data_IF_455160879279
#
_entry.id   IF_455160879279
#
_cell.length_a   1.000
_cell.length_b   1.000
_cell.length_c   1.000
_cell.angle_alpha   90.00
_cell.angle_beta   90.00
_cell.angle_gamma   90.00
#
_symmetry.space_group_name_H-M   'P 1'
#
loop_
_entity.id
_entity.type
_entity.pdbx_description
1 polymer ?
#
# COMPACT_ATOMS: atom_id res chain seq x y z
N UNK A 1 -19.26 -15.61 33.83
CA UNK A 1 -20.60 -15.86 32.89
C UNK A 1 -19.31 -15.87 31.05
N UNK A 2 -20.40 -15.79 30.09
CA UNK A 2 -18.74 -15.77 28.79
C UNK A 2 -19.25 -14.29 28.81
N UNK A 3 -18.26 -13.47 28.86
CA UNK A 3 -17.75 -11.73 28.35
C UNK A 3 -18.33 -11.79 26.77
N UNK A 4 -18.03 -12.65 25.80
CA UNK A 4 -18.26 -13.11 24.85
C UNK A 4 -18.17 -13.93 23.68
N UNK A 5 -19.34 -14.14 22.93
CA UNK A 5 -18.88 -14.77 21.71
C UNK A 5 -18.63 -14.47 20.54
N UNK A 6 -17.96 -15.33 19.85
CA UNK A 6 -17.06 -15.27 18.96
C UNK A 6 -17.88 -15.93 17.39
N UNK A 7 -17.53 -15.43 16.56
CA UNK A 7 -18.14 -16.53 15.09
C UNK A 7 -16.67 -16.59 14.25
N UNK A 8 -16.27 -17.55 14.13
CA UNK A 8 -14.89 -17.44 13.55
C UNK A 8 -15.22 -17.65 12.28
N UNK A 9 -14.92 -16.97 10.98
CA UNK A 9 -14.53 -16.73 10.01
C UNK A 9 -13.84 -18.10 9.37
N UNK A 10 -14.33 -18.14 7.61
CA UNK A 10 -13.32 -19.18 7.30
C UNK A 10 -11.97 -18.97 6.59
N UNK A 11 -11.13 -19.57 7.00
CA UNK A 11 -10.11 -19.18 7.17
C UNK A 11 -8.93 -19.06 5.72
N UNK A 12 -9.78 -19.67 4.50
CA UNK A 12 -9.20 -18.81 3.16
C UNK A 12 -10.01 -17.57 2.85
N UNK A 13 -11.08 -16.73 3.52
CA UNK A 13 -11.01 -15.75 3.38
C UNK A 13 -10.08 -14.47 4.02
N UNK A 14 -9.39 -14.93 5.03
CA UNK A 14 -8.35 -14.20 5.36
C UNK A 14 -8.53 -13.13 6.98
N UNK A 15 -10.31 -13.33 7.08
CA UNK A 15 -10.93 -12.97 8.55
C UNK A 15 -10.87 -13.76 9.31
N UNK A 16 -10.67 -13.38 10.67
CA UNK A 16 -10.94 -13.92 11.95
C UNK A 16 -12.16 -14.56 12.50
N UNK A 17 -12.92 -13.63 12.36
CA UNK A 17 -14.47 -13.54 12.68
C UNK A 17 -15.34 -12.72 11.85
N UNK A 18 -16.63 -13.15 11.86
CA UNK A 18 -17.34 -12.55 10.64
C UNK A 18 -18.34 -11.45 12.26
N UNK A 19 -18.34 -12.12 13.48
CA UNK A 19 -18.48 -11.24 14.17
C UNK A 19 -18.59 -11.24 15.43
N UNK A 20 -18.44 -10.43 16.48
CA UNK A 20 -18.03 -10.64 17.99
C UNK A 20 -19.50 -10.29 18.66
N UNK A 21 -19.79 -10.93 19.84
CA UNK A 21 -20.86 -10.99 20.33
C UNK A 21 -20.44 -10.63 21.78
N UNK A 22 -20.53 -9.22 22.52
CA UNK A 22 -20.30 -9.21 24.11
C UNK A 22 -21.29 -9.70 24.84
N UNK A 23 -20.78 -9.52 26.22
CA UNK A 23 -22.07 -10.20 27.19
C UNK A 23 -23.12 -9.10 27.37
N UNK A 24 -23.02 -7.99 26.81
CA UNK A 24 -24.48 -6.86 26.84
C UNK A 24 -25.46 -7.45 25.51
N UNK A 25 -24.87 -8.04 24.37
CA UNK A 25 -25.67 -8.87 23.72
C UNK A 25 -25.16 -7.94 22.18
N UNK A 26 -24.67 -6.64 22.38
CA UNK A 26 -23.82 -5.85 21.21
C UNK A 26 -23.14 -6.43 20.75
N UNK A 27 -23.54 -6.53 18.72
CA UNK A 27 -22.44 -7.12 17.81
C UNK A 27 -21.99 -6.18 17.15
N UNK A 28 -20.93 -6.43 16.94
CA UNK A 28 -19.50 -5.80 16.32
C UNK A 28 -18.66 -7.10 14.93
N UNK A 29 -18.75 -6.32 13.92
CA UNK A 29 -19.18 -7.39 12.85
C UNK A 29 -20.84 -7.17 12.18
N UNK A 30 -20.76 -8.38 11.22
CA UNK A 30 -21.95 -8.57 10.42
C UNK A 30 -22.45 -9.80 10.77
N UNK A 31 -23.65 -10.37 11.16
CA UNK A 31 -24.65 -11.95 11.24
C UNK A 31 -24.69 -12.43 10.27
N UNK A 32 -24.76 -11.35 9.10
CA UNK A 32 -25.49 -12.12 8.13
C UNK A 32 -25.38 -11.35 7.07
N UNK A 33 -24.39 -11.27 6.78
CA UNK A 33 -23.48 -10.84 5.28
C UNK A 33 -22.90 -11.54 4.02
N UNK A 34 -24.05 -12.32 3.71
CA UNK A 34 -23.80 -13.30 2.35
C UNK A 34 -22.23 -13.67 1.66
N UNK A 35 -21.58 -12.16 1.97
CA UNK A 35 -20.51 -11.49 1.39
C UNK A 35 -19.38 -12.41 2.02
N UNK A 36 -19.33 -12.30 3.83
CA UNK A 36 -18.54 -12.23 4.60
C UNK A 36 -18.54 -14.02 4.77
N UNK A 37 -19.30 -14.96 4.20
CA UNK A 37 -19.48 -16.36 4.17
C UNK A 37 -20.42 -17.31 5.66
N UNK A 38 -20.51 -17.87 5.63
CA UNK A 38 -21.34 -18.74 7.21
C UNK A 38 -20.24 -18.68 7.94
N UNK A 39 -20.64 -18.53 9.18
CA UNK A 39 -20.24 -18.74 10.50
C UNK A 39 -19.37 -20.26 10.55
N UNK A 40 -18.49 -20.81 10.49
CA UNK A 40 -17.71 -21.69 10.82
C UNK A 40 -17.55 -22.61 11.93
N UNK A 41 -17.71 -21.74 12.76
CA UNK A 41 -17.75 -22.38 14.28
C UNK A 41 -18.17 -21.09 15.56
N UNK A 42 -18.42 -21.39 16.63
CA UNK A 42 -18.57 -20.54 17.71
C UNK A 42 -18.05 -20.98 19.10
N UNK A 43 -16.95 -19.94 19.11
CA UNK A 43 -16.14 -19.39 20.57
C UNK A 43 -16.54 -18.71 21.46
N UNK A 44 -16.21 -19.22 22.58
CA UNK A 44 -16.69 -18.31 24.01
C UNK A 44 -15.50 -18.02 24.61
N UNK A 45 -15.52 -16.74 25.24
CA UNK A 45 -14.46 -16.16 25.43
C UNK A 45 -14.91 -15.72 27.19
N UNK A 46 -14.41 -16.23 27.87
CA UNK A 46 -14.94 -16.61 29.40
C UNK A 46 -14.20 -15.32 30.50
N UNK A 47 -14.82 -14.82 31.18
CA UNK A 47 -14.12 -13.83 31.99
C UNK A 47 -13.71 -14.61 33.12
N UNK A 48 -12.10 -13.56 33.32
CA UNK A 48 -11.40 -14.73 34.72
C UNK A 48 -12.23 -14.03 36.03
N UNK A 49 -13.18 -14.98 36.61
CA UNK A 49 -13.68 -15.35 38.32
C UNK A 49 -12.30 -15.54 38.65
N UNK A 50 -11.75 -14.60 39.95
CA UNK A 50 -10.99 -14.85 40.91
C UNK A 50 -11.41 -14.05 42.27
N UNK A 51 -11.71 -14.80 43.12
CA UNK A 51 -12.43 -13.95 44.57
C UNK A 51 -12.59 -12.50 44.65
N UNK A 52 -11.43 -11.69 44.46
CA UNK A 52 -11.74 -10.81 44.25
C UNK A 52 -11.27 -9.91 43.33
N UNK A 53 -11.09 -9.89 41.76
CA UNK A 53 -10.57 -9.71 40.88
C UNK A 53 -12.27 -9.59 39.86
N UNK A 54 -11.99 -7.65 39.11
CA UNK A 54 -13.28 -8.36 37.93
C UNK A 54 -12.43 -7.63 37.09
N UNK A 55 -12.36 -8.84 35.91
CA UNK A 55 -11.34 -8.13 34.76
C UNK A 55 -13.20 -8.21 33.42
N UNK A 56 -12.94 -6.72 32.93
CA UNK A 56 -13.82 -6.45 32.21
C UNK A 56 -13.17 -6.85 30.59
N UNK A 57 -13.82 -7.43 29.79
CA UNK A 57 -13.05 -8.08 28.40
C UNK A 57 -12.76 -6.89 27.62
N UNK A 58 -11.32 -6.54 27.09
CA UNK A 58 -11.28 -5.61 26.93
C UNK A 58 -11.21 -5.57 25.13
N UNK A 59 -11.46 -4.93 24.38
CA UNK A 59 -11.06 -5.18 22.94
C UNK A 59 -9.58 -4.53 22.68
N UNK A 60 -8.13 -4.59 22.06
CA UNK A 60 -7.56 -4.50 21.83
C UNK A 60 -6.86 -4.78 20.71
N UNK A 61 -6.20 -3.92 20.09
CA UNK A 61 -5.04 -4.05 18.84
C UNK A 61 -3.60 -4.34 19.08
N UNK A 62 -3.67 -5.26 18.39
CA UNK A 62 -2.13 -6.36 18.35
C UNK A 62 -1.58 -6.18 17.24
N UNK A 63 -0.72 -6.21 17.31
CA UNK A 63 0.40 -6.22 15.87
C UNK A 63 0.82 -7.73 16.22
N UNK A 64 0.02 -8.32 14.93
CA UNK A 64 0.44 -10.09 14.45
C UNK A 64 1.97 -10.06 14.13
N UNK A 65 2.78 -11.27 15.08
CA UNK A 65 3.89 -11.36 15.02
C UNK A 65 4.40 -12.68 14.19
N UNK A 66 3.68 -13.43 13.88
CA UNK A 66 3.70 -14.31 13.25
C UNK A 66 3.53 -14.54 11.41
N UNK A 67 2.75 -13.84 11.14
CA UNK A 67 1.96 -13.71 10.13
C UNK A 67 0.94 -12.77 9.66
N UNK A 68 2.38 -11.94 9.57
CA UNK A 68 1.98 -10.02 9.12
C UNK A 68 2.94 -9.55 7.98
N UNK A 69 1.72 -9.26 6.58
CA UNK A 69 1.95 -8.55 5.59
C UNK A 69 2.04 -7.27 5.82
N UNK A 70 3.49 -6.83 6.83
CA UNK A 70 3.60 -5.50 6.99
C UNK A 70 4.85 -5.02 6.85
N UNK A 71 5.90 -5.45 6.23
CA UNK A 71 7.44 -5.55 5.68
C UNK A 71 7.55 -4.49 4.12
N UNK A 72 7.94 -3.94 3.32
CA UNK A 72 8.17 -3.14 2.69
C UNK A 72 9.48 -3.26 2.39
N UNK A 73 10.11 -3.30 0.88
CA UNK A 73 11.58 -3.43 0.77
C UNK A 73 12.02 -2.24 0.24
N UNK A 74 12.77 -1.81 0.57
CA UNK A 74 13.79 -0.69 0.15
C UNK A 74 14.91 -0.86 -0.82
N UNK A 75 14.97 -1.88 -1.28
CA UNK A 75 15.73 -2.49 -2.48
C UNK A 75 15.40 -1.47 -3.81
N UNK A 76 16.54 -0.92 -4.49
CA UNK A 76 15.55 -0.02 -5.78
C UNK A 76 15.41 -1.58 -6.84
N UNK A 77 14.60 -1.37 -7.79
CA UNK A 77 14.14 -1.33 -9.15
C UNK A 77 14.93 -0.06 -9.71
N UNK A 78 15.52 -0.45 -10.78
CA UNK A 78 15.85 -0.08 -12.01
C UNK A 78 15.95 -0.64 -13.42
N UNK A 79 15.41 0.22 -14.13
CA UNK A 79 15.21 -0.37 -15.55
C UNK A 79 16.85 -0.45 -15.99
N UNK A 80 16.80 -1.01 -17.20
CA UNK A 80 18.20 -1.43 -18.08
C UNK A 80 18.64 0.09 -18.48
N UNK A 81 19.02 0.50 -18.08
CA UNK A 81 19.41 1.94 -18.64
C UNK A 81 20.70 1.79 -19.78
N UNK A 82 21.68 0.86 -19.43
CA UNK A 82 22.56 0.68 -20.34
C UNK A 82 22.24 0.00 -21.60
N UNK A 83 21.16 -0.42 -21.66
CA UNK A 83 20.68 -1.10 -22.96
C UNK A 83 18.99 0.10 -23.06
N UNK A 84 19.56 1.20 -23.13
CA UNK A 84 18.41 1.84 -23.46
C UNK A 84 16.56 2.31 -22.84
N UNK A 85 16.72 1.32 -21.49
CA UNK A 85 15.63 0.89 -21.64
C UNK A 85 14.78 1.75 -20.41
N UNK A 86 13.83 2.46 -20.88
CA UNK A 86 13.12 3.20 -19.36
C UNK A 86 11.89 2.59 -18.56
N UNK A 87 11.22 3.38 -17.92
CA UNK A 87 9.75 2.47 -16.90
C UNK A 87 8.98 3.29 -17.52
N UNK A 88 8.17 2.11 -18.39
CA UNK A 88 7.03 2.06 -19.07
C UNK A 88 5.79 1.95 -18.04
N UNK A 89 5.95 1.19 -16.37
CA UNK A 89 4.91 0.90 -15.82
C UNK A 89 5.26 0.59 -14.27
N UNK A 90 4.86 0.66 -13.86
CA UNK A 90 4.99 -0.04 -12.50
C UNK A 90 3.86 -0.61 -11.16
N UNK A 91 4.28 -1.60 -10.57
CA UNK A 91 3.10 -1.90 -10.04
C UNK A 91 3.66 -2.65 -8.35
N UNK A 92 2.62 -3.24 -7.39
CA UNK A 92 3.55 -3.98 -6.09
C UNK A 92 2.84 -4.86 -6.17
N UNK A 93 3.93 -5.77 -5.60
CA UNK A 93 4.52 -7.58 -5.91
C UNK A 93 4.31 -7.49 -4.23
N UNK A 94 3.54 -8.21 -3.44
CA UNK A 94 3.78 -9.27 -2.10
C UNK A 94 4.59 -10.28 -2.76
N UNK A 95 5.45 -10.79 -2.27
CA UNK A 95 5.90 -12.28 -2.15
C UNK A 95 6.40 -12.34 -0.43
N UNK A 96 5.71 -13.41 0.11
CA UNK A 96 5.70 -13.52 1.39
C UNK A 96 5.10 -12.60 2.25
N UNK A 97 5.83 -11.72 3.13
CA UNK A 97 5.10 -10.97 4.13
C UNK A 97 5.43 -9.65 3.33
N UNK A 98 5.90 -9.53 2.63
CA UNK A 98 6.78 -7.98 1.96
C UNK A 98 6.48 -7.65 0.62
N UNK A 99 6.49 -6.45 0.48
CA UNK A 99 5.73 -5.63 -0.62
C UNK A 99 7.15 -4.93 -1.52
N UNK A 100 6.89 -5.33 -2.41
CA UNK A 100 7.68 -4.32 -3.44
C UNK A 100 7.45 -3.76 -4.57
N UNK A 101 8.27 -2.54 -5.41
CA UNK A 101 7.72 -1.74 -6.27
C UNK A 101 8.37 -3.28 -7.21
N UNK A 102 7.56 -3.54 -8.56
CA UNK A 102 8.24 -3.77 -9.45
C UNK A 102 8.37 -3.19 -11.14
N UNK A 103 8.62 -3.03 -11.93
CA UNK A 103 8.71 -2.16 -12.56
C UNK A 103 8.32 -3.36 -13.97
N UNK A 104 7.90 -2.30 -15.24
CA UNK A 104 7.61 -2.81 -16.68
C UNK A 104 8.62 -1.73 -17.21
N UNK A 105 9.11 -2.55 -18.10
CA UNK A 105 10.73 -1.33 -19.11
C UNK A 105 10.38 -1.89 -20.26
N UNK A 106 10.96 -1.03 -21.11
CA UNK A 106 11.14 -1.09 -22.83
C UNK A 106 11.92 -0.15 -23.26
N UNK A 107 12.75 -0.44 -24.44
CA UNK A 107 13.69 0.35 -25.31
C UNK A 107 12.85 1.91 -25.28
N UNK A 108 13.50 2.83 -24.92
CA UNK A 108 13.23 4.32 -25.49
C UNK A 108 13.15 4.61 -26.94
N UNK A 109 12.03 5.23 -27.66
CA UNK A 109 12.09 5.29 -29.19
C UNK A 109 11.66 7.18 -29.03
N UNK A 110 12.00 7.68 -30.04
CA UNK A 110 11.92 9.13 -30.42
C UNK A 110 10.36 9.51 -29.99
N UNK A 111 9.96 11.08 -29.72
CA UNK A 111 9.34 11.58 -29.38
C UNK A 111 8.22 10.96 -28.11
N UNK A 112 8.67 10.53 -27.23
CA UNK A 112 7.80 9.89 -26.33
C UNK A 112 7.51 8.65 -26.30
N UNK A 113 7.77 7.68 -27.39
CA UNK A 113 7.43 6.44 -28.19
C UNK A 113 8.52 5.37 -27.43
N UNK A 114 8.12 4.52 -27.57
CA UNK A 114 8.64 3.28 -26.84
C UNK A 114 8.64 2.10 -27.96
N UNK A 115 9.39 1.22 -27.93
CA UNK A 115 9.78 -0.05 -28.55
C UNK A 115 8.79 -0.90 -27.84
N UNK A 116 7.58 -0.97 -28.13
CA UNK A 116 6.26 -1.93 -27.73
C UNK A 116 6.96 -3.36 -27.82
N UNK A 117 7.88 -3.67 -28.70
CA UNK A 117 8.32 -5.44 -28.59
C UNK A 117 9.38 -5.53 -27.78
N UNK A 118 9.83 -4.92 -26.91
CA UNK A 118 10.48 -4.88 -25.94
C UNK A 118 9.90 -4.55 -24.67
N UNK A 119 9.02 -4.59 -24.56
CA UNK A 119 7.93 -4.54 -23.07
C UNK A 119 8.06 -5.77 -22.24
N UNK A 120 8.75 -5.67 -21.06
CA UNK A 120 8.72 -6.40 -20.01
C UNK A 120 8.32 -6.32 -18.88
N UNK A 121 8.12 -7.02 -17.95
CA UNK A 121 8.37 -6.81 -16.22
C UNK A 121 9.48 -7.58 -15.95
N UNK A 122 10.16 -6.50 -15.45
CA UNK A 122 11.14 -6.98 -14.49
C UNK A 122 11.17 -7.99 -13.33
N UNK A 123 11.70 -9.23 -13.27
CA UNK A 123 12.01 -9.67 -12.04
C UNK A 123 12.13 -9.14 -11.02
N UNK A 124 11.48 -9.56 -9.72
CA UNK A 124 12.42 -8.86 -8.45
C UNK A 124 13.50 -9.25 -8.28
N UNK A 125 14.77 -8.20 -8.44
CA UNK A 125 15.95 -9.24 -8.24
C UNK A 125 16.12 -10.24 -7.13
N UNK A 126 15.83 -9.78 -6.20
CA UNK A 126 15.82 -10.77 -4.80
C UNK A 126 15.02 -10.35 -3.88
N UNK A 127 14.91 -11.74 -2.87
CA UNK A 127 13.57 -11.37 -1.83
C UNK A 127 14.98 -10.93 -0.87
N UNK A 128 14.00 -10.41 0.08
CA UNK A 128 13.98 -9.62 1.12
C UNK A 128 13.97 -10.84 2.28
N UNK A 129 15.10 -11.60 2.98
CA UNK A 129 14.75 -12.33 4.34
C UNK A 129 15.17 -11.68 5.49
N UNK A 130 14.32 -11.37 6.04
CA UNK A 130 14.10 -10.55 7.43
C UNK A 130 14.98 -11.12 8.96
N UNK A 131 15.82 -11.97 8.46
CA UNK A 131 16.37 -12.57 9.33
C UNK A 131 18.06 -12.06 8.90
N UNK A 132 18.25 -11.88 8.02
CA UNK A 132 19.48 -11.63 7.17
C UNK A 132 19.85 -10.17 7.00
N UNK A 133 18.63 -9.81 6.30
CA UNK A 133 18.64 -8.56 5.60
C UNK A 133 18.44 -7.58 7.15
N UNK A 134 19.02 -6.19 6.85
CA UNK A 134 19.14 -5.06 7.57
C UNK A 134 17.31 -4.38 7.66
N UNK A 135 16.94 -3.32 8.70
CA UNK A 135 15.76 -2.81 9.07
C UNK A 135 16.05 -1.35 9.05
N UNK A 136 15.68 -0.52 8.18
CA UNK A 136 16.09 0.61 7.63
C UNK A 136 16.98 0.96 6.81
N UNK A 137 17.84 -0.25 6.05
CA UNK A 137 18.87 -0.15 5.04
C UNK A 137 18.11 -1.32 4.27
N UNK A 138 17.64 -2.07 3.95
CA UNK A 138 16.97 -3.59 3.15
C UNK A 138 15.55 -3.26 3.24
N UNK A 139 14.57 -3.09 4.06
CA UNK A 139 13.40 -2.81 3.94
C UNK A 139 12.89 -1.77 5.36
N UNK A 140 11.42 -1.72 5.62
CA UNK A 140 11.17 -1.60 6.51
C UNK A 140 9.82 -2.26 7.19
N UNK A 141 9.54 -2.43 8.22
CA UNK A 141 8.62 -2.99 9.02
C UNK A 141 7.56 -1.78 9.84
N UNK A 142 6.38 -1.75 9.55
CA UNK A 142 5.34 -1.17 10.01
C UNK A 142 5.05 -1.11 11.31
N UNK A 143 4.96 -0.42 12.29
CA UNK A 143 4.58 -1.28 13.29
C UNK A 143 2.97 0.04 13.59
N UNK A 144 2.75 -0.12 15.00
CA UNK A 144 1.82 0.64 15.33
C UNK A 144 2.35 2.42 16.23
N UNK A 145 3.60 2.59 16.15
CA UNK A 145 3.81 3.91 16.55
C UNK A 145 4.43 4.59 14.96
N UNK A 146 4.60 3.55 13.46
CA UNK A 146 5.46 3.91 12.68
C UNK A 146 4.39 3.29 11.38
N UNK A 147 3.61 3.60 10.64
CA UNK A 147 2.73 3.24 10.00
C UNK A 147 2.01 4.51 9.30
N UNK A 148 2.48 5.75 9.47
CA UNK A 148 2.38 6.95 8.08
C UNK A 148 2.87 6.29 6.59
N UNK A 149 2.06 6.71 5.84
CA UNK A 149 2.56 7.00 4.33
C UNK A 149 2.75 8.73 3.91
N UNK A 150 3.52 8.90 3.36
CA UNK A 150 3.64 9.97 2.52
C UNK A 150 3.50 10.14 1.26
N UNK A 151 1.73 10.71 1.29
CA UNK A 151 1.20 10.84 -0.26
C UNK A 151 2.14 11.97 -0.86
N UNK A 152 3.02 11.54 -1.92
CA UNK A 152 3.78 12.60 -2.43
C UNK A 152 3.88 12.23 -3.99
N UNK A 153 3.95 13.11 -5.00
CA UNK A 153 4.44 12.67 -6.38
C UNK A 153 6.02 13.67 -6.54
N UNK A 154 6.93 12.04 -7.45
CA UNK A 154 7.88 13.02 -7.58
C UNK A 154 7.95 12.93 -8.73
N UNK A 155 8.54 14.42 -9.91
CA UNK A 155 8.86 14.11 -10.94
C UNK A 155 10.19 14.77 -11.66
N UNK A 156 10.44 14.25 -12.36
CA UNK A 156 12.03 14.52 -13.14
C UNK A 156 11.56 15.88 -13.71
N UNK A 157 12.79 16.79 -13.86
CA UNK A 157 12.65 18.17 -14.79
C UNK A 157 12.85 18.24 -16.16
N UNK A 158 12.57 19.24 -16.95
CA UNK A 158 13.06 19.06 -18.06
C UNK A 158 12.68 17.50 -19.26
N UNK A 159 14.11 17.25 -19.76
CA UNK A 159 13.87 15.91 -20.71
C UNK A 159 14.38 15.15 -19.82
N UNK A 160 14.14 15.04 -18.29
CA UNK A 160 14.10 13.60 -17.81
C UNK A 160 13.28 12.82 -17.56
N UNK A 161 13.30 11.47 -17.41
CA UNK A 161 12.40 9.78 -17.18
C UNK A 161 12.92 9.29 -16.42
N UNK A 162 12.09 8.71 -16.50
CA UNK A 162 11.64 7.42 -15.25
C UNK A 162 12.40 5.94 -15.00
N UNK A 163 13.68 5.74 -14.43
CA UNK A 163 14.39 4.50 -14.92
C UNK A 163 14.65 3.85 -13.68
N UNK A 164 13.85 4.04 -12.06
CA UNK A 164 14.10 3.11 -11.16
C UNK A 164 13.05 3.85 -10.08
N UNK A 165 12.41 2.92 -9.39
CA UNK A 165 11.88 3.47 -8.17
C UNK A 165 12.48 2.16 -6.89
N UNK A 166 11.98 2.81 -5.83
CA UNK A 166 11.95 1.85 -4.48
C UNK A 166 11.00 2.50 -3.29
N UNK A 167 10.65 2.03 -2.34
CA UNK A 167 9.99 2.78 -1.21
C UNK A 167 11.40 3.36 -0.87
N UNK A 168 10.79 4.17 0.44
CA UNK A 168 12.31 5.23 0.99
C UNK A 168 11.03 5.56 2.31
N UNK A 169 12.04 5.64 3.59
CA UNK A 169 11.47 6.43 5.07
C UNK A 169 11.81 7.66 5.30
N UNK A 170 11.21 8.63 5.40
CA UNK A 170 11.37 9.92 5.77
C UNK A 170 10.69 10.57 6.45
N UNK A 171 11.16 10.82 7.92
CA UNK A 171 10.41 11.45 8.70
C UNK A 171 9.67 10.35 9.79
N UNK A 172 9.35 9.18 9.31
CA UNK A 172 8.85 8.33 9.54
C UNK A 172 7.62 7.77 9.11
N UNK A 173 7.79 8.56 7.63
CA UNK A 173 6.66 8.45 6.97
C UNK A 173 7.36 7.46 6.03
N UNK A 174 6.54 6.24 4.99
CA UNK A 174 6.68 5.36 4.31
C UNK A 174 6.55 6.42 3.01
N UNK A 175 7.18 6.46 1.75
CA UNK A 175 6.95 7.09 0.92
C UNK A 175 7.84 6.36 -0.45
N UNK A 176 7.45 7.14 -1.87
CA UNK A 176 8.71 6.50 -2.40
C UNK A 176 9.59 7.77 -3.17
N UNK A 177 10.99 6.82 -3.91
CA UNK A 177 12.04 7.70 -4.29
C UNK A 177 12.27 7.21 -5.95
N UNK A 178 12.48 8.08 -6.64
CA UNK A 178 12.19 7.80 -8.19
C UNK A 178 13.45 7.92 -8.84
N UNK A 179 14.03 7.66 -9.45
CA UNK A 179 15.09 7.57 -10.20
C UNK A 179 15.58 8.09 -11.61
N UNK A 180 15.78 9.18 -12.24
CA UNK A 180 15.73 9.91 -13.27
C UNK A 180 16.87 10.03 -14.06
N UNK A 181 16.66 10.11 -15.48
CA UNK A 181 17.58 10.11 -16.24
C UNK A 181 17.48 10.97 -17.59
N UNK A 182 18.59 12.16 -17.93
CA UNK A 182 18.06 12.51 -18.76
C UNK A 182 18.14 11.60 -20.51
N UNK A 183 17.14 12.40 -21.04
CA UNK A 183 16.75 11.55 -22.36
C UNK A 183 16.72 12.30 -23.29
N UNK A 184 17.56 12.82 -24.88
CA UNK A 184 17.26 13.10 -26.37
C UNK A 184 15.96 12.67 -26.63
N UNK A 185 15.81 13.85 -27.77
CA UNK A 185 14.41 13.70 -28.52
C UNK A 185 14.36 12.75 -29.82
N UNK A 186 15.79 11.88 -30.01
CA UNK A 186 15.37 10.70 -30.21
C UNK A 186 15.78 9.23 -29.43
N UNK A 187 15.44 9.53 -28.34
CA UNK A 187 15.17 8.65 -27.20
C UNK A 187 16.07 7.68 -26.53
N UNK A 188 17.36 8.19 -26.81
CA UNK A 188 18.62 8.07 -26.40
C UNK A 188 18.63 8.75 -24.61
N UNK A 189 18.83 8.01 -23.97
CA UNK A 189 19.58 7.87 -22.21
C UNK A 189 20.53 7.98 -22.15
N UNK A 190 20.83 9.51 -21.36
CA UNK A 190 22.13 10.05 -21.25
C UNK A 190 22.49 9.38 -19.58
N UNK A 191 23.04 8.19 -19.77
CA UNK A 191 23.14 6.90 -18.51
C UNK A 191 23.65 8.01 -17.43
N UNK A 192 24.98 8.22 -17.47
CA UNK A 192 25.53 8.85 -16.27
C UNK A 192 24.80 9.97 -16.13
N UNK A 193 23.70 10.58 -16.25
CA UNK A 193 22.85 11.75 -15.74
C UNK A 193 21.91 11.18 -14.71
N UNK A 194 21.74 10.03 -14.54
CA UNK A 194 20.55 9.58 -13.49
C UNK A 194 20.57 9.57 -12.21
N UNK A 195 19.88 10.07 -11.89
CA UNK A 195 19.64 10.74 -10.59
C UNK A 195 18.75 10.12 -9.58
N UNK A 196 18.41 9.89 -8.33
CA UNK A 196 17.55 10.04 -7.55
C UNK A 196 16.66 11.05 -7.14
N UNK A 197 15.80 11.00 -7.35
CA UNK A 197 14.68 11.93 -6.29
C UNK A 197 13.96 11.64 -4.98
N UNK A 198 14.16 12.16 -3.90
CA UNK A 198 13.94 11.74 -2.72
C UNK A 198 12.55 12.17 -2.10
N UNK A 199 11.84 11.57 -1.60
CA UNK A 199 10.66 12.07 -0.46
C UNK A 199 11.21 13.28 0.00
N UNK A 200 10.43 14.79 0.46
CA UNK A 200 10.66 15.09 1.15
C UNK A 200 10.27 15.12 2.57
N UNK A 201 10.72 15.28 3.20
CA UNK A 201 9.97 15.31 5.30
C UNK A 201 9.09 16.24 4.95
N UNK A 202 7.82 15.76 5.47
CA UNK A 202 6.63 16.58 5.59
C UNK A 202 6.86 17.96 6.48
N UNK A 203 6.41 18.90 6.44
CA UNK A 203 6.39 20.40 7.11
C UNK A 203 5.28 20.12 8.95
N UNK A 204 5.71 20.96 9.55
CA UNK A 204 4.32 20.65 10.72
C UNK A 204 3.58 21.25 10.00
N UNK A 205 2.46 20.20 10.68
CA UNK A 205 0.98 20.37 9.86
C UNK A 205 0.90 20.32 8.54
N UNK A 206 1.72 19.12 7.79
CA UNK A 206 1.04 18.42 6.51
C UNK A 206 -0.60 17.96 6.96
N UNK A 207 -1.27 18.09 6.06
CA UNK A 207 -2.85 17.46 6.64
C UNK A 207 -2.79 16.34 6.75
N UNK A 208 -2.84 15.19 7.20
CA UNK A 208 -3.70 14.14 7.38
C UNK A 208 -4.95 13.29 6.86
N UNK A 209 -4.69 12.72 5.54
CA UNK A 209 -6.51 12.33 4.94
C UNK A 209 -6.95 11.06 5.81
N UNK A 210 -8.15 11.64 6.40
CA UNK A 210 -9.01 10.48 7.23
C UNK A 210 -9.36 9.88 6.77
N UNK A 211 -9.17 8.27 6.80
CA UNK A 211 -9.40 6.92 6.18
C UNK A 211 -11.21 6.71 7.34
N UNK A 212 -12.38 6.80 6.29
CA UNK A 212 -13.53 5.97 6.22
C UNK A 212 -13.86 4.56 6.63
N UNK A 213 -13.82 4.11 7.54
CA UNK A 213 -14.00 3.06 7.67
C UNK A 213 -15.63 2.38 8.12
N UNK A 214 -16.32 2.89 6.94
CA UNK A 214 -18.02 2.10 6.55
C UNK A 214 -18.02 0.37 7.02
N UNK A 215 -19.67 0.12 6.92
CA UNK A 215 -20.20 -1.07 7.04
C UNK A 215 -19.10 -2.00 6.35
N UNK A 216 -18.75 -1.63 4.69
CA UNK A 216 -18.80 -2.52 3.88
C UNK A 216 -17.07 -2.35 3.28
N UNK A 217 -16.49 -3.32 4.02
CA UNK A 217 -15.00 -3.71 3.70
C UNK A 217 -14.45 -3.23 1.81
N UNK A 218 -13.40 -2.23 1.52
CA UNK A 218 -12.94 -1.91 0.07
C UNK A 218 -13.38 -2.76 -0.90
N UNK A 219 -12.83 -3.84 -0.40
CA UNK A 219 -12.41 -4.62 -1.62
C UNK A 219 -14.35 -5.36 -1.91
N UNK A 220 -15.64 -4.66 -1.32
CA UNK A 220 -16.92 -5.95 -1.40
C UNK A 220 -17.77 -4.30 -1.76
N UNK A 221 -17.22 -2.90 -1.96
CA UNK A 221 -18.26 -2.29 -2.30
C UNK A 221 -18.09 -2.23 -3.80
N UNK A 222 -19.13 -2.10 -4.74
CA UNK A 222 -19.84 -2.11 -5.97
C UNK A 222 -19.44 -0.66 -6.21
N UNK A 223 -19.24 0.71 -5.52
CA UNK A 223 -19.03 1.72 -5.86
C UNK A 223 -17.66 2.34 -6.16
N UNK A 224 -17.25 3.14 -7.75
CA UNK A 224 -16.05 2.96 -7.72
C UNK A 224 -15.08 3.69 -6.69
N UNK A 225 -14.01 3.71 -6.51
CA UNK A 225 -12.56 4.77 -6.25
C UNK A 225 -12.29 5.60 -6.81
N UNK A 226 -12.17 6.94 -6.28
CA UNK A 226 -11.62 7.89 -6.69
C UNK A 226 -10.74 8.43 -6.37
N UNK A 227 -9.37 8.77 -6.76
CA UNK A 227 -8.47 9.71 -6.56
C UNK A 227 -9.05 10.80 -5.44
N UNK A 228 -8.83 10.79 -4.52
CA UNK A 228 -8.98 11.80 -3.32
C UNK A 228 -7.79 12.08 -2.62
N UNK A 229 -6.42 11.75 -2.84
CA UNK A 229 -5.46 12.63 -2.27
C UNK A 229 -5.38 14.38 -3.08
N UNK A 230 -4.73 15.07 -2.60
CA UNK A 230 -4.93 16.56 -3.45
C UNK A 230 -3.33 16.58 -3.80
N UNK A 231 -3.01 17.26 -4.77
CA UNK A 231 -1.53 17.84 -5.96
C UNK A 231 -0.88 18.27 -4.86
N UNK A 232 0.36 17.63 -4.00
CA UNK A 232 0.65 18.29 -3.11
C UNK A 232 1.56 16.98 -2.31
N UNK A 233 1.11 17.21 -1.21
CA UNK A 233 1.80 16.82 -0.24
C UNK A 233 0.77 16.23 1.29
N UNK A 234 0.68 14.78 1.26
CA UNK A 234 -0.66 14.66 2.58
C UNK A 234 0.02 13.36 3.22
N UNK A 235 -0.53 13.05 4.57
CA UNK A 235 -0.09 12.04 4.87
C UNK A 235 -1.40 11.08 5.66
N UNK A 236 -1.16 10.06 4.74
CA UNK A 236 -2.81 8.64 5.53
C UNK A 236 -1.20 8.24 6.28
N UNK A 237 -2.44 7.12 7.30
CA UNK A 237 -1.88 5.95 7.94
C UNK A 237 -2.47 4.84 7.93
N UNK A 238 -1.56 4.00 7.96
CA UNK A 238 -2.53 2.34 8.68
C UNK A 238 -3.16 2.45 9.92
N UNK A 239 -4.56 2.20 9.72
CA UNK A 239 -5.15 1.91 11.19
C UNK A 239 -6.31 0.79 10.80
N UNK A 240 -6.92 0.87 11.84
CA UNK A 240 -7.88 -0.71 11.85
C UNK A 240 -9.18 0.33 11.32
N UNK A 241 -9.81 -1.35 11.00
CA UNK A 241 -11.25 -0.71 10.48
C UNK A 241 -12.07 -0.71 11.71
N UNK A 242 -13.36 0.01 11.23
CA UNK A 242 -14.24 0.08 12.67
C UNK A 242 -14.43 -0.93 13.44
N UNK A 243 -14.50 -1.17 14.68
CA UNK A 243 -14.91 -1.65 15.73
C UNK A 243 -16.38 -2.48 15.41
N UNK A 244 -17.48 -1.78 15.20
CA UNK A 244 -18.94 -2.04 15.16
C UNK A 244 -18.98 -2.82 13.49
N UNK A 245 -18.57 -2.30 12.64
CA UNK A 245 -18.78 -2.27 11.17
C UNK A 245 -18.13 -4.11 10.81
N UNK A 246 -16.87 -3.93 11.32
CA UNK A 246 -15.84 -5.06 11.01
C UNK A 246 -14.91 -5.98 12.04
N UNK A 247 -15.51 -5.17 12.92
CA UNK A 247 -14.55 -5.92 14.50
C UNK A 247 -13.16 -5.64 14.44
N UNK A 248 -13.02 -4.60 14.37
CA UNK A 248 -11.49 -3.97 13.94
C UNK A 248 -10.59 -5.09 13.11
N UNK A 249 -10.79 -6.23 12.62
CA UNK A 249 -9.66 -7.04 12.03
C UNK A 249 -9.18 -6.74 10.86
N UNK A 250 -9.71 -5.35 9.87
CA UNK A 250 -8.99 -5.17 8.87
C UNK A 250 -7.76 -4.13 9.46
N UNK A 251 -6.83 -4.05 8.47
CA UNK A 251 -5.38 -3.29 8.04
C UNK A 251 -6.54 -2.06 6.87
N UNK A 252 -6.47 -0.69 7.13
CA UNK A 252 -6.82 -0.21 6.52
C UNK A 252 -5.83 1.30 5.69
N UNK A 253 -5.50 1.83 4.51
CA UNK A 253 -6.47 1.50 3.20
C UNK A 253 -5.50 -0.28 2.74
N UNK A 254 -6.44 -0.59 2.00
CA UNK A 254 -5.95 -1.73 1.46
C UNK A 254 -4.73 -1.25 0.35
N UNK A 255 -3.91 -2.30 0.00
CA UNK A 255 -2.90 -1.82 -0.96
C UNK A 255 -3.49 -2.57 -2.51
N UNK A 256 -3.08 -1.31 -3.06
CA UNK A 256 -3.30 -1.48 -4.93
C UNK A 256 -2.34 -1.79 -5.22
N UNK A 257 -2.62 -3.30 -6.16
CA UNK A 257 -2.00 -4.27 -6.55
C UNK A 257 -1.84 -4.27 -8.17
N UNK A 258 -2.65 -3.25 -8.80
CA UNK A 258 -2.97 -3.18 -9.68
C UNK A 258 -1.94 -2.70 -11.13
N UNK A 259 -1.45 -3.33 -12.13
CA UNK A 259 -0.13 -2.17 -12.96
C UNK A 259 -0.86 -1.22 -13.55
N UNK A 260 0.27 -0.21 -13.10
CA UNK A 260 -0.15 1.44 -13.70
C UNK A 260 1.04 1.33 -14.51
N UNK A 261 0.59 0.98 -15.81
CA UNK A 261 1.03 0.78 -17.39
C UNK A 261 0.58 1.88 -18.03
N UNK A 262 0.79 3.45 -18.28
CA UNK A 262 -0.39 3.74 -19.91
C UNK A 262 -0.42 2.46 -21.06
N UNK A 263 -1.22 2.53 -21.81
CA UNK A 263 -1.76 1.93 -23.01
C UNK A 263 -1.91 3.12 -23.66
N UNK A 264 -1.35 3.16 -25.19
CA UNK A 264 0.18 2.71 -25.39
C UNK A 264 1.09 3.24 -24.25
N UNK A 265 2.01 2.52 -24.47
CA UNK A 265 3.44 2.68 -23.64
C UNK A 265 4.14 3.89 -23.92
N UNK A 266 4.58 4.66 -23.28
CA UNK A 266 5.05 6.08 -23.51
C UNK A 266 6.40 6.39 -22.30
N UNK A 267 6.78 7.35 -22.41
CA UNK A 267 8.55 7.97 -21.91
C UNK A 267 6.89 8.27 -20.02
N UNK A 268 7.32 7.85 -19.08
CA UNK A 268 7.17 8.49 -17.67
C UNK A 268 8.38 9.12 -17.37
N UNK A 269 7.75 10.78 -16.29
CA UNK A 269 8.80 11.67 -15.56
C UNK A 269 8.58 11.58 -14.38
N UNK A 270 7.60 10.63 -14.02
CA UNK A 270 6.97 10.82 -12.16
C UNK A 270 6.24 10.08 -11.64
N UNK A 271 6.85 9.67 -10.47
CA UNK A 271 6.39 8.36 -9.44
C UNK A 271 5.89 9.08 -8.51
N UNK A 272 4.65 8.07 -7.95
CA UNK A 272 4.16 8.71 -6.62
C UNK A 272 3.27 7.46 -5.77
N UNK A 273 2.81 7.97 -4.83
CA UNK A 273 1.80 6.91 -4.10
C UNK A 273 0.57 8.18 -3.71
N UNK A 274 -0.64 7.01 -4.50
CA UNK A 274 -1.76 8.03 -3.82
C UNK A 274 -2.84 7.46 -3.47
N UNK A 275 -4.01 8.11 -2.44
CA UNK A 275 -4.99 7.40 -1.88
C UNK A 275 -6.42 7.43 -2.97
N UNK A 276 -7.11 6.32 -3.30
CA UNK A 276 -8.30 6.43 -3.81
C UNK A 276 -9.30 5.86 -2.66
N UNK A 277 -10.38 6.56 -3.19
CA UNK A 277 -11.86 5.57 -2.07
C UNK A 277 -12.81 6.46 -2.70
N UNK A 278 -13.83 5.98 -1.90
CA UNK A 278 -15.34 6.86 -1.86
C UNK A 278 -15.53 7.90 -0.87
N UNK A 279 -15.72 8.93 -1.13
CA UNK A 279 -16.48 9.94 -0.22
C UNK A 279 -17.32 10.26 0.31
N UNK A 280 -18.53 9.40 -0.34
CA UNK A 280 -19.68 10.05 -0.14
C UNK A 280 -20.79 8.44 0.34
N UNK A 281 -19.36 7.32 1.02
CA UNK A 281 -20.65 6.33 1.70
C UNK A 281 -19.25 5.32 2.39
N UNK A 282 -18.66 5.07 1.79
CA UNK A 282 -17.83 4.46 3.31
C UNK A 282 -17.17 3.13 3.19
N UNK A 283 -15.57 3.35 2.55
CA UNK A 283 -14.93 2.24 3.02
C UNK A 283 -12.86 2.59 2.56
N UNK A 284 -12.60 1.92 3.24
CA UNK A 284 -10.92 3.10 3.89
C UNK A 284 -10.53 2.32 2.55
N UNK A 285 -11.01 2.37 1.58
CA UNK A 285 -9.84 3.09 0.19
C UNK A 285 -8.58 2.04 -0.12
N UNK A 286 -8.04 2.58 -1.21
CA UNK A 286 -6.59 1.69 -1.24
C UNK A 286 -5.49 2.50 -1.33
N UNK A 287 -4.15 2.36 -1.41
CA UNK A 287 -3.44 2.96 -1.12
C UNK A 287 -2.52 2.23 -2.50
N UNK A 288 -2.19 3.00 -3.66
CA UNK A 288 -1.71 2.64 -5.04
C UNK A 288 -0.06 3.42 -5.71
N UNK A 289 0.16 2.98 -6.44
CA UNK A 289 1.52 3.73 -7.03
C UNK A 289 0.93 4.46 -8.39
N UNK A 290 1.33 5.50 -8.37
CA UNK A 290 0.88 6.52 -9.45
C UNK A 290 2.35 6.92 -10.43
N UNK A 291 1.75 7.32 -11.38
CA UNK A 291 3.26 7.43 -12.56
C UNK A 291 2.31 8.74 -13.72
N UNK A 292 3.47 9.75 -13.91
CA UNK A 292 3.11 10.93 -15.03
C UNK A 292 3.61 10.79 -16.31
N UNK A 293 3.35 11.16 -16.88
CA UNK A 293 4.29 11.46 -18.46
C UNK A 293 4.87 12.81 -18.14
N UNK A 294 5.59 12.92 -19.26
CA UNK A 294 6.95 14.17 -19.00
C UNK A 294 5.76 15.69 -19.48
N UNK A 295 6.50 16.18 -19.22
CA UNK A 295 5.36 17.81 -19.50
C UNK A 295 6.77 18.27 -20.31
N UNK A 296 6.43 18.11 -21.59
CA UNK A 296 7.03 19.11 -22.53
C UNK A 296 6.23 20.45 -22.31
N UNK A 297 7.49 21.55 -22.25
CA UNK A 297 6.90 23.04 -22.14
C UNK A 297 6.80 23.67 -23.51
#
# INVERSE_FOLDING_TARGET
MSAATLCNADPNTGRRYNWIQDSDGRIYGRKEDSALGSCIDTSEVWDLWGLFVHCSTCFCLCDEDTDSARYFSLLPATADVAQNKIVTGVRLVKLDNVFYIQLEQAEAAADGYVNSSTTQWQPIARRIDTNRDEEGRDYVRLSYSQRSVLLQELRGQGNQVLTGAAFHMVGGHLTVRAQVTNISETGALVAFSSGWLDGRRPAAGVPRLKLRSGPVPSTHSAAPSWPDSWPGMQTVQFEASNLDADAAQSTLPFLDTQPVAPRPAGWLSGLGLYHKGNTAGGYGGYLGLSVRGPTFG
#
